data_IF_946937789953
#
_entry.id   IF_946937789953
#
_cell.length_a   1.000
_cell.length_b   1.000
_cell.length_c   1.000
_cell.angle_alpha   90.00
_cell.angle_beta   90.00
_cell.angle_gamma   90.00
#
_symmetry.space_group_name_H-M   'P 1'
#
loop_
_entity.id
_entity.type
_entity.pdbx_description
1 polymer ?
#
# COMPACT_ATOMS: atom_id res chain seq x y z
N UNK A 1 -27.58 -15.63 -17.65
CA UNK A 1 -26.45 -14.56 -18.00
C UNK A 1 -26.00 -14.33 -16.74
N UNK A 2 -24.75 -14.61 -16.70
CA UNK A 2 -23.74 -14.43 -15.55
C UNK A 2 -23.65 -12.79 -15.47
N UNK A 3 -23.99 -11.75 -14.42
CA UNK A 3 -23.72 -10.70 -14.25
C UNK A 3 -22.39 -10.54 -13.66
N UNK A 4 -21.43 -9.97 -14.60
CA UNK A 4 -19.98 -9.46 -14.38
C UNK A 4 -20.35 -8.30 -12.83
N UNK A 5 -20.12 -8.70 -11.94
CA UNK A 5 -19.65 -7.66 -10.88
C UNK A 5 -18.52 -6.61 -10.66
N UNK A 6 -18.86 -6.07 -10.74
CA UNK A 6 -17.64 -4.79 -10.52
C UNK A 6 -16.68 -4.86 -8.85
N UNK A 7 -15.52 -4.60 -9.17
CA UNK A 7 -14.90 -4.06 -7.48
C UNK A 7 -15.57 -2.65 -7.57
N UNK A 8 -15.76 -2.66 -6.42
CA UNK A 8 -15.37 -0.96 -5.75
C UNK A 8 -14.50 -0.57 -5.54
N UNK A 9 -14.18 0.61 -5.10
CA UNK A 9 -12.77 1.18 -5.02
C UNK A 9 -12.19 0.56 -3.58
N UNK A 10 -12.95 0.11 -2.87
CA UNK A 10 -12.85 0.01 -1.72
C UNK A 10 -12.56 -1.95 -1.61
N UNK A 11 -13.08 -2.32 -2.83
CA UNK A 11 -12.73 -4.18 -3.14
C UNK A 11 -10.95 -3.86 -3.48
N UNK A 12 -10.80 -3.14 -4.55
CA UNK A 12 -9.55 -2.44 -5.12
C UNK A 12 -8.65 -2.18 -3.95
N UNK A 13 -8.82 -1.98 -3.41
CA UNK A 13 -8.01 -1.62 -2.49
C UNK A 13 -7.71 -2.44 -1.06
N UNK A 14 -8.82 -3.13 -0.45
CA UNK A 14 -8.71 -4.21 0.56
C UNK A 14 -7.85 -5.36 -0.68
N UNK A 15 -8.00 -5.40 -1.67
CA UNK A 15 -6.96 -6.36 -2.98
C UNK A 15 -5.62 -6.43 -2.73
N UNK A 16 -5.21 -5.19 -2.84
CA UNK A 16 -3.96 -5.02 -2.53
C UNK A 16 -3.29 -5.21 -1.53
N UNK A 17 -4.63 -4.93 -0.35
CA UNK A 17 -3.61 -4.83 1.22
C UNK A 17 -3.21 -6.93 1.45
N UNK A 18 -4.91 -7.30 0.44
CA UNK A 18 -4.21 -8.90 0.68
C UNK A 18 -3.19 -9.27 -0.17
N UNK A 19 -2.63 -8.73 -1.34
CA UNK A 19 -1.32 -8.81 -2.16
C UNK A 19 -0.11 -8.31 -1.59
N UNK A 20 0.08 -7.41 -0.95
CA UNK A 20 0.91 -6.83 0.35
C UNK A 20 1.11 -8.04 1.32
N UNK A 21 -0.03 -8.22 2.15
CA UNK A 21 -0.10 -9.37 3.26
C UNK A 21 0.39 -10.69 2.97
N UNK A 22 0.00 -11.27 1.83
CA UNK A 22 0.74 -12.23 0.97
C UNK A 22 2.36 -12.21 0.73
N UNK A 23 2.50 -11.23 0.24
CA UNK A 23 4.30 -10.95 -0.04
C UNK A 23 4.83 -10.86 1.36
N UNK A 24 4.42 -10.11 1.98
CA UNK A 24 4.79 -10.08 3.52
C UNK A 24 5.30 -10.98 4.07
N UNK A 25 4.56 -12.39 4.26
CA UNK A 25 4.40 -13.19 4.81
C UNK A 25 5.61 -14.57 3.85
N UNK A 26 5.62 -14.42 2.78
CA UNK A 26 6.67 -14.97 1.63
C UNK A 26 8.03 -14.29 2.03
N UNK A 27 8.12 -13.21 2.57
CA UNK A 27 9.52 -12.42 2.43
C UNK A 27 9.85 -12.18 3.93
N UNK A 28 9.17 -13.33 4.61
CA UNK A 28 9.27 -13.57 5.89
C UNK A 28 9.07 -12.80 7.24
N UNK A 29 7.85 -11.60 6.98
CA UNK A 29 7.25 -11.20 7.95
C UNK A 29 6.41 -11.65 9.16
N UNK A 30 6.30 -11.89 10.07
CA UNK A 30 5.54 -11.60 11.14
C UNK A 30 4.19 -11.06 11.32
N UNK A 31 2.95 -11.15 10.44
CA UNK A 31 1.93 -10.33 10.38
C UNK A 31 1.49 -9.87 12.27
N UNK A 32 0.96 -9.17 13.06
CA UNK A 32 0.50 -8.48 14.45
C UNK A 32 -0.91 -8.34 13.85
N UNK A 33 -1.03 -7.39 12.58
CA UNK A 33 -2.39 -6.79 12.40
C UNK A 33 -2.60 -6.73 10.91
N UNK A 34 -3.77 -7.03 10.54
CA UNK A 34 -3.77 -6.50 9.19
C UNK A 34 -5.64 -6.63 8.83
N UNK A 35 -5.83 -4.91 8.50
CA UNK A 35 -7.06 -4.79 8.35
C UNK A 35 -7.52 -4.70 6.76
N UNK A 36 -8.08 -5.62 6.12
CA UNK A 36 -8.32 -6.19 4.79
C UNK A 36 -9.66 -5.03 4.46
N UNK A 37 -10.28 -4.49 5.38
CA UNK A 37 -11.21 -3.29 4.95
C UNK A 37 -11.34 -1.54 5.37
N UNK A 38 -10.18 -1.78 5.97
CA UNK A 38 -9.65 -0.45 6.06
C UNK A 38 -9.87 0.50 5.27
N UNK A 39 -9.87 1.25 4.86
CA UNK A 39 -10.29 2.48 3.78
C UNK A 39 -8.62 3.52 4.00
N UNK A 40 -8.69 4.30 3.20
CA UNK A 40 -7.62 5.13 3.12
C UNK A 40 -7.06 5.90 4.31
N UNK A 41 -7.97 6.37 5.48
CA UNK A 41 -7.93 6.83 6.44
C UNK A 41 -7.19 5.90 7.72
N UNK A 42 -7.78 4.93 7.54
CA UNK A 42 -6.96 3.95 8.40
C UNK A 42 -5.66 3.00 8.55
N UNK A 43 -5.26 4.05 9.18
CA UNK A 43 -3.33 3.56 9.32
C UNK A 43 -2.79 3.30 10.24
N UNK A 44 -2.09 2.13 10.89
CA UNK A 44 -1.47 1.59 9.35
C UNK A 44 -2.27 -0.07 9.07
N UNK A 45 -2.49 0.28 7.53
CA UNK A 45 -3.41 -0.52 6.88
C UNK A 45 -2.70 -2.34 7.77
N UNK A 46 -0.97 -2.66 7.73
CA UNK A 46 -1.02 -4.07 7.92
C UNK A 46 -0.09 -3.08 9.00
N UNK A 47 0.23 -4.12 10.29
CA UNK A 47 1.55 -4.11 10.99
C UNK A 47 1.92 -5.48 11.29
N UNK A 48 3.63 -5.27 11.17
CA UNK A 48 4.29 -7.09 11.09
C UNK A 48 5.49 -6.15 11.87
N UNK A 49 6.20 -7.82 12.27
CA UNK A 49 7.56 -7.77 12.86
C UNK A 49 8.56 -8.78 12.06
N UNK A 50 9.70 -8.54 11.95
CA UNK A 50 10.79 -9.38 11.21
C UNK A 50 11.92 -8.73 11.66
N UNK A 51 12.61 -10.03 11.96
CA UNK A 51 14.09 -9.92 12.59
C UNK A 51 14.44 -8.76 13.64
N UNK A 52 13.17 -8.61 14.89
CA UNK A 52 13.14 -7.08 15.77
C UNK A 52 13.01 -6.21 15.25
N UNK A 53 12.19 -5.77 13.82
CA UNK A 53 11.94 -4.75 13.67
C UNK A 53 10.06 -4.67 13.51
N UNK A 54 9.87 -4.07 14.49
CA UNK A 54 8.11 -3.64 13.75
C UNK A 54 8.22 -2.40 12.59
N UNK A 55 7.34 -2.79 11.79
CA UNK A 55 7.01 -2.45 10.36
C UNK A 55 5.78 -2.01 10.43
N UNK A 56 4.99 -0.81 9.70
CA UNK A 56 3.84 -0.48 9.72
C UNK A 56 3.82 0.08 7.77
N UNK A 57 2.66 -0.53 7.11
CA UNK A 57 2.51 -0.67 5.89
C UNK A 57 1.39 0.26 5.28
N UNK A 58 1.62 0.88 4.60
CA UNK A 58 0.57 1.74 3.99
C UNK A 58 0.41 1.50 2.46
N UNK A 59 -0.77 1.02 2.08
CA UNK A 59 -0.68 0.22 0.55
C UNK A 59 -2.20 1.26 0.04
N UNK A 60 -1.44 1.58 -1.35
CA UNK A 60 -2.38 2.00 -2.27
C UNK A 60 -2.08 1.37 -3.22
N UNK A 61 -3.06 1.44 -3.97
CA UNK A 61 -3.47 0.38 -5.04
C UNK A 61 -4.28 0.61 -6.17
N UNK A 62 -4.24 0.55 -7.44
CA UNK A 62 -4.99 1.23 -8.31
C UNK A 62 -4.87 0.00 -9.96
N UNK A 63 -5.82 0.21 -10.62
CA UNK A 63 -6.24 -0.71 -12.10
C UNK A 63 -4.83 -0.12 -12.85
N UNK A 64 -4.51 -1.42 -13.98
CA UNK A 64 -3.82 -0.67 -14.99
C UNK A 64 -4.16 0.71 -16.17
N UNK A 65 -3.77 1.34 -16.36
CA UNK A 65 -2.20 1.34 -16.79
C UNK A 65 -1.79 1.78 -15.23
N UNK A 66 -2.38 2.50 -14.51
CA UNK A 66 -1.87 2.89 -13.00
C UNK A 66 -1.31 2.02 -12.16
N UNK A 67 -1.28 2.48 -11.05
CA UNK A 67 -0.71 1.78 -9.84
C UNK A 67 -1.25 2.79 -8.68
N UNK A 68 -0.98 2.55 -7.18
CA UNK A 68 -1.46 3.12 -6.49
C UNK A 68 -0.50 4.23 -6.02
N UNK A 69 -0.76 5.23 -5.67
CA UNK A 69 0.17 6.51 -5.74
C UNK A 69 -0.22 7.21 -4.32
N UNK A 70 0.92 7.75 -3.36
CA UNK A 70 0.81 8.68 -2.45
C UNK A 70 0.52 10.27 -2.87
N UNK A 71 -0.73 10.58 -2.63
CA UNK A 71 -1.41 12.15 -3.43
C UNK A 71 -2.08 12.33 -2.46
N UNK A 72 -1.81 12.22 -0.85
CA UNK A 72 -2.58 12.65 0.12
C UNK A 72 -1.37 14.21 0.82
N UNK A 73 -1.08 14.49 0.30
CA UNK A 73 0.20 15.48 0.37
C UNK A 73 1.16 14.98 1.83
N UNK A 74 2.39 16.42 2.12
CA UNK A 74 3.38 16.32 2.90
C UNK A 74 2.79 16.10 4.22
N UNK A 75 2.03 16.61 5.00
CA UNK A 75 1.21 16.84 5.83
C UNK A 75 1.07 15.28 6.43
N UNK A 76 0.13 14.29 5.68
CA UNK A 76 -0.07 13.27 5.78
C UNK A 76 1.10 12.39 5.41
N UNK A 77 2.00 12.35 4.55
CA UNK A 77 3.25 11.71 4.99
C UNK A 77 4.34 12.21 6.22
N UNK A 78 4.27 12.96 7.01
CA UNK A 78 5.13 13.42 8.01
C UNK A 78 4.14 12.41 9.46
N UNK A 79 3.25 12.68 8.74
CA UNK A 79 1.98 12.34 10.38
C UNK A 79 2.30 10.88 10.43
N UNK A 80 1.91 9.96 9.33
CA UNK A 80 2.65 8.66 9.03
C UNK A 80 4.08 8.42 9.75
N UNK A 81 4.72 8.39 9.28
CA UNK A 81 6.08 8.92 9.67
C UNK A 81 6.21 9.02 10.88
N UNK A 82 6.00 10.02 11.70
CA UNK A 82 5.76 10.39 13.17
C UNK A 82 4.90 9.45 13.80
N UNK A 83 3.93 9.06 13.43
CA UNK A 83 2.94 7.63 13.88
C UNK A 83 3.75 6.70 14.25
N UNK A 84 4.81 6.28 12.92
CA UNK A 84 5.22 4.92 13.21
C UNK A 84 6.48 4.61 14.08
N UNK A 85 7.15 5.83 14.05
CA UNK A 85 8.22 6.49 14.71
C UNK A 85 8.17 6.43 16.66
N UNK A 86 7.02 7.22 16.62
CA UNK A 86 6.49 7.02 17.99
C UNK A 86 6.04 5.98 18.60
N UNK A 87 6.00 4.55 18.14
CA UNK A 87 5.41 3.41 17.89
C UNK A 87 6.75 2.64 17.93
N UNK A 88 8.18 3.07 17.68
CA UNK A 88 9.48 2.37 17.48
C UNK A 88 9.18 1.35 16.05
N UNK A 89 8.57 1.81 15.03
CA UNK A 89 8.10 1.21 13.73
C UNK A 89 8.82 2.01 12.96
N UNK A 90 9.20 1.00 11.74
CA UNK A 90 9.48 1.71 10.89
C UNK A 90 8.24 2.05 9.87
N UNK A 91 8.17 3.40 9.22
CA UNK A 91 6.83 3.07 8.01
C UNK A 91 7.48 2.65 6.84
N UNK A 92 6.28 1.74 5.96
CA UNK A 92 7.07 1.60 4.58
C UNK A 92 5.49 1.56 3.96
N UNK A 93 5.67 2.48 2.53
CA UNK A 93 4.98 2.77 1.40
C UNK A 93 4.81 1.34 0.57
N UNK A 94 3.57 0.88 -0.43
CA UNK A 94 3.44 -0.53 -1.09
C UNK A 94 2.39 0.37 -2.40
N UNK A 95 3.20 0.49 -3.37
CA UNK A 95 2.33 0.79 -4.06
C UNK A 95 2.34 -0.57 -5.15
N UNK A 96 0.48 -0.54 -5.48
CA UNK A 96 0.10 -1.75 -6.19
C UNK A 96 -0.66 -1.18 -7.32
N UNK A 97 0.11 -2.08 -8.41
CA UNK A 97 -0.96 -2.13 -9.83
C UNK A 97 -1.19 -3.46 -9.89
N UNK A 98 -2.74 -3.35 -10.47
CA UNK A 98 -3.76 -4.50 -10.75
C UNK A 98 -4.08 -4.30 -12.42
N UNK A 99 -3.81 -5.54 -12.92
CA UNK A 99 -4.84 -5.67 -14.42
C UNK A 99 -5.39 -6.58 -14.08
N UNK A 100 -6.97 -6.91 -14.79
CA UNK A 100 -7.31 -8.21 -15.23
C UNK A 100 -6.67 -8.80 -16.08
N UNK A 101 -6.78 -10.02 -15.71
CA UNK A 101 -5.71 -11.23 -16.41
C UNK A 101 -6.62 -11.92 -17.85
N UNK A 102 -8.00 -11.47 -17.70
CA UNK A 102 -8.83 -11.66 -18.88
C UNK A 102 -8.60 -10.65 -19.82
N UNK A 103 -8.26 -9.68 -19.62
CA UNK A 103 -7.83 -8.15 -20.76
C UNK A 103 -6.55 -9.37 -21.80
N UNK A 104 -7.30 -8.35 -23.34
CA UNK A 104 -6.05 -8.69 -24.24
C UNK A 104 -5.68 -7.47 -24.86
N UNK A 105 -6.38 -6.05 -24.17
CA UNK A 105 -6.19 -4.94 -24.43
C UNK A 105 -5.95 -4.68 -23.13
N UNK A 106 -5.30 -3.01 -23.60
CA UNK A 106 -5.11 -2.22 -22.38
C UNK A 106 -6.57 -1.43 -21.65
N UNK A 107 -7.49 -1.13 -22.33
CA UNK A 107 -8.56 -1.06 -21.92
C UNK A 107 -9.38 -2.13 -20.96
N UNK A 108 -9.99 -3.56 -21.54
CA UNK A 108 -9.74 -4.75 -20.72
C UNK A 108 -9.03 -5.13 -19.43
N UNK A 109 -8.25 -4.83 -19.97
CA UNK A 109 -7.24 -4.63 -18.83
C UNK A 109 -7.04 -4.19 -17.21
N UNK A 110 -7.97 -2.75 -17.72
CA UNK A 110 -8.20 -1.80 -17.04
C UNK A 110 -9.95 -2.16 -16.02
N UNK A 111 -10.48 -3.02 -16.88
CA UNK A 111 -11.45 -2.82 -15.87
C UNK A 111 -11.60 -4.24 -14.63
N UNK A 112 -12.45 -3.51 -13.47
CA UNK A 112 -12.24 -4.50 -12.40
C UNK A 112 -13.34 -5.23 -11.85
N UNK A 113 -13.71 -6.77 -11.92
CA UNK A 113 -14.17 -7.50 -12.17
C UNK A 113 -14.23 -8.29 -11.18
N UNK A 114 -15.15 -8.68 -10.33
CA UNK A 114 -15.07 -9.44 -9.49
C UNK A 114 -15.03 -10.77 -9.44
N UNK A 115 -14.24 -12.01 -9.10
CA UNK A 115 -14.22 -13.22 -9.06
C UNK A 115 -13.01 -13.84 -10.48
N UNK A 116 -12.33 -12.82 -11.09
CA UNK A 116 -11.29 -12.90 -11.74
C UNK A 116 -9.76 -12.88 -11.09
N UNK A 117 -8.94 -13.69 -11.84
CA UNK A 117 -7.33 -13.50 -11.49
C UNK A 117 -6.82 -12.55 -12.23
N UNK A 118 -6.12 -11.47 -11.67
CA UNK A 118 -5.44 -10.06 -11.87
C UNK A 118 -3.90 -10.41 -11.98
N UNK A 119 -2.92 -9.89 -13.38
CA UNK A 119 -1.86 -9.76 -12.92
C UNK A 119 -1.10 -8.60 -11.73
N UNK A 120 -0.27 -8.60 -11.23
CA UNK A 120 0.29 -8.00 -9.82
C UNK A 120 1.09 -7.21 -10.44
N UNK A 121 1.51 -5.78 -10.09
CA UNK A 121 2.44 -5.21 -10.54
C UNK A 121 2.73 -4.56 -8.70
N UNK A 122 3.65 -5.12 -8.58
CA UNK A 122 4.67 -4.26 -7.29
C UNK A 122 6.15 -4.07 -6.93
N UNK A 123 6.53 -3.29 -6.95
CA UNK A 123 7.64 -2.83 -7.18
C UNK A 123 8.42 -3.07 -5.72
N UNK A 124 8.05 -3.69 -5.03
CA UNK A 124 8.33 -3.58 -3.54
C UNK A 124 7.97 -2.64 -2.61
N UNK A 125 8.74 -2.66 -1.57
CA UNK A 125 8.35 -1.82 -0.16
C UNK A 125 9.24 -0.10 -0.22
N UNK A 126 9.00 0.50 -0.17
CA UNK A 126 9.63 1.96 -0.37
C UNK A 126 9.24 2.75 1.37
N UNK A 127 10.22 2.56 2.16
CA UNK A 127 10.94 3.36 3.24
C UNK A 127 10.73 4.95 3.44
N UNK A 128 9.58 5.01 4.53
CA UNK A 128 9.01 6.71 4.17
C UNK A 128 9.89 6.90 5.46
N UNK A 129 10.33 8.35 5.68
CA UNK A 129 11.26 8.68 6.42
C UNK A 129 11.09 10.26 6.37
N UNK A 130 11.67 11.06 7.64
CA UNK A 130 11.86 12.31 7.56
C UNK A 130 13.31 12.85 7.44
N UNK A 131 13.97 13.71 7.28
CA UNK A 131 14.87 14.16 7.06
C UNK A 131 15.20 14.44 8.46
N UNK A 132 16.68 13.55 9.01
CA UNK A 132 16.79 14.39 10.37
C UNK A 132 16.79 15.85 10.49
N UNK A 133 16.18 16.30 12.06
CA UNK A 133 15.92 17.67 12.16
C UNK A 133 16.91 18.81 12.19
N UNK A 134 18.37 18.49 11.65
CA UNK A 134 19.59 19.20 11.69
C UNK A 134 19.73 19.98 10.81
N UNK A 135 19.22 20.28 9.58
CA UNK A 135 19.65 20.96 8.06
C UNK A 135 18.92 22.17 7.86
N UNK A 136 17.77 22.83 9.15
CA UNK A 136 17.09 23.89 8.99
C UNK A 136 17.38 25.05 9.54
N UNK A 137 18.17 25.15 10.54
CA UNK A 137 19.47 26.42 11.55
C UNK A 137 20.77 26.69 10.93
N UNK A 138 20.66 26.99 9.98
CA UNK A 138 21.70 27.63 9.20
C UNK A 138 21.86 28.53 8.04
N UNK A 139 20.70 29.31 8.13
CA UNK A 139 20.61 30.18 6.94
C UNK A 139 20.23 31.66 7.74
N UNK A 140 20.73 32.19 8.88
CA UNK A 140 20.92 33.67 9.21
C UNK A 140 22.68 33.72 9.40
N UNK A 141 22.77 34.33 8.52
CA UNK A 141 23.97 35.43 8.40
C UNK A 141 23.75 36.36 7.79
#
# INVERSE_FOLDING_TARGET
MEQLEMMTPLDIHAFGIEIVYKQLEKDGWRIETADGEADLDSEPQITAMKDGELAFFIVRTDMYPGRGRFDEGMDVYERLVRHAKAHGATCYFASVGIANSKGETEEEMSVPVKGVAYNVQFEGLVQMELPPAAAAETAIN
#
